data_IF_935110351003
#
_entry.id   IF_935110351003
#
_cell.length_a   1.000
_cell.length_b   1.000
_cell.length_c   1.000
_cell.angle_alpha   90.00
_cell.angle_beta   90.00
_cell.angle_gamma   90.00
#
_symmetry.space_group_name_H-M   'P 1'
#
loop_
_entity.id
_entity.type
_entity.pdbx_description
1 polymer ?
#
# COMPACT_ATOMS: atom_id res chain seq x y z
N UNK A 1 6.95 -26.89 -0.37
CA UNK A 1 5.62 -27.50 0.55
C UNK A 1 5.82 -26.33 1.64
N UNK A 2 5.30 -25.09 1.42
CA UNK A 2 4.56 -24.32 2.51
C UNK A 2 3.94 -24.51 3.80
N UNK A 3 4.30 -24.82 4.90
CA UNK A 3 3.40 -24.70 5.62
C UNK A 3 2.38 -23.74 6.15
N UNK A 4 0.91 -23.79 5.43
CA UNK A 4 0.11 -22.43 5.60
C UNK A 4 0.09 -22.35 7.02
N UNK A 5 0.63 -20.82 7.79
CA UNK A 5 0.41 -20.41 8.87
C UNK A 5 -0.99 -19.79 8.32
N UNK A 6 -2.10 -20.09 9.11
CA UNK A 6 -3.56 -19.54 8.73
C UNK A 6 -3.53 -18.17 9.84
N UNK A 7 -3.34 -17.05 9.36
CA UNK A 7 -3.03 -15.94 9.99
C UNK A 7 -5.13 -15.52 10.39
N UNK A 8 -5.38 -15.86 11.71
CA UNK A 8 -7.07 -15.19 11.07
C UNK A 8 -7.03 -13.63 10.60
N UNK A 9 -8.47 -13.80 10.12
CA UNK A 9 -8.66 -12.73 9.50
C UNK A 9 -8.64 -11.40 10.39
N UNK A 10 -7.80 -9.94 9.80
CA UNK A 10 -7.62 -9.26 10.76
C UNK A 10 -8.75 -8.06 10.62
N UNK A 11 -8.89 -7.63 11.82
CA UNK A 11 -9.96 -7.09 12.38
C UNK A 11 -9.56 -5.31 12.03
N UNK A 12 -10.50 -4.97 11.29
CA UNK A 12 -10.04 -3.64 10.78
C UNK A 12 -10.35 -2.35 12.07
N UNK A 13 -9.91 -1.42 12.16
CA UNK A 13 -10.27 -0.10 12.99
C UNK A 13 -11.48 0.31 12.15
N UNK A 14 -12.35 0.97 13.31
CA UNK A 14 -13.91 2.28 12.83
C UNK A 14 -12.83 3.15 12.45
N UNK A 15 -13.57 3.98 11.74
CA UNK A 15 -13.26 5.26 11.41
C UNK A 15 -13.34 5.83 13.27
N UNK A 16 -14.29 5.83 13.88
CA UNK A 16 -14.70 6.50 14.71
C UNK A 16 -13.17 6.19 15.89
N UNK A 17 -13.14 5.09 16.24
CA UNK A 17 -12.19 4.55 17.48
C UNK A 17 -10.40 4.80 16.58
N UNK A 18 -10.95 5.23 15.27
CA UNK A 18 -8.97 6.02 14.65
C UNK A 18 -9.23 7.42 14.72
N UNK A 19 -10.45 8.28 15.11
CA UNK A 19 -10.02 9.38 15.14
C UNK A 19 -9.28 9.81 17.30
N UNK A 20 -8.33 11.22 15.99
CA UNK A 20 -7.28 11.50 17.19
C UNK A 20 -7.71 12.57 17.90
N UNK A 21 -7.30 12.12 19.51
CA UNK A 21 -7.86 13.31 20.33
C UNK A 21 -6.34 13.93 20.82
N UNK A 22 -6.63 15.43 21.53
CA UNK A 22 -5.55 16.05 22.23
C UNK A 22 -3.95 14.83 23.20
N UNK A 23 -3.13 14.99 22.13
CA UNK A 23 -1.91 14.44 22.69
C UNK A 23 -1.85 12.80 22.57
N UNK A 24 -2.76 12.19 21.50
CA UNK A 24 -2.75 11.00 21.14
C UNK A 24 -1.12 11.23 20.02
N UNK A 25 -0.54 10.19 19.68
CA UNK A 25 0.67 9.97 18.77
C UNK A 25 0.14 9.47 17.85
N UNK A 26 0.19 10.27 16.40
CA UNK A 26 -0.02 10.13 14.93
C UNK A 26 1.06 8.96 14.42
N UNK A 27 0.34 8.03 14.19
CA UNK A 27 1.27 6.59 13.36
C UNK A 27 1.16 7.01 11.74
N UNK A 28 1.64 7.00 11.30
CA UNK A 28 1.84 7.04 9.79
C UNK A 28 2.39 6.56 9.10
N UNK A 29 1.55 5.61 8.23
CA UNK A 29 2.90 4.71 6.58
C UNK A 29 2.32 5.32 5.49
N UNK A 30 3.40 5.58 5.02
CA UNK A 30 3.81 6.50 3.87
C UNK A 30 3.34 4.59 2.89
N UNK A 31 2.54 4.52 1.58
CA UNK A 31 1.99 3.83 1.07
C UNK A 31 2.30 4.04 -0.15
N UNK A 32 3.12 3.37 -1.02
CA UNK A 32 2.73 3.72 -2.19
C UNK A 32 2.62 2.39 -3.46
N UNK A 33 1.74 2.86 -4.67
CA UNK A 33 0.78 1.94 -5.18
C UNK A 33 1.82 1.99 -6.96
N UNK A 34 1.39 1.02 -7.33
CA UNK A 34 1.75 0.87 -9.05
C UNK A 34 3.15 0.70 -9.53
N UNK A 35 4.09 0.62 -8.58
CA UNK A 35 5.40 0.43 -8.62
C UNK A 35 6.20 -0.74 -9.32
N UNK A 36 7.11 -0.64 -9.36
CA UNK A 36 8.05 -0.11 -9.74
C UNK A 36 8.39 0.71 -10.81
N UNK A 37 8.71 2.20 -10.57
CA UNK A 37 8.65 2.86 -12.19
C UNK A 37 10.06 3.31 -11.49
N UNK A 38 10.66 4.41 -12.87
CA UNK A 38 11.52 5.18 -13.10
C UNK A 38 11.72 5.86 -11.81
N UNK A 39 10.88 6.27 -10.99
CA UNK A 39 10.45 7.13 -9.65
C UNK A 39 11.25 5.97 -8.86
N UNK A 40 11.18 5.02 -8.34
CA UNK A 40 11.03 4.39 -6.97
C UNK A 40 12.31 4.40 -6.40
N UNK A 41 13.74 4.05 -7.23
CA UNK A 41 14.73 4.33 -6.84
C UNK A 41 14.86 5.95 -6.39
N UNK A 42 14.35 6.64 -6.38
CA UNK A 42 14.56 7.69 -5.99
C UNK A 42 13.87 8.06 -4.71
N UNK A 43 12.65 8.01 -4.65
CA UNK A 43 11.56 7.56 -3.69
C UNK A 43 13.06 6.85 -2.11
N UNK A 44 12.93 5.85 -2.88
CA UNK A 44 14.29 4.89 -1.90
C UNK A 44 15.16 5.81 -1.23
N UNK A 45 15.71 6.60 -2.25
CA UNK A 45 16.96 7.06 -1.87
C UNK A 45 16.54 8.40 -0.73
N UNK A 46 14.94 8.87 -1.04
CA UNK A 46 15.08 9.90 -0.18
C UNK A 46 14.41 9.43 1.43
N UNK A 47 13.43 8.05 1.20
CA UNK A 47 13.35 7.50 2.61
C UNK A 47 14.38 7.22 3.13
N UNK A 48 15.34 6.46 2.75
CA UNK A 48 17.25 6.17 3.34
C UNK A 48 17.68 7.97 3.67
N UNK A 49 17.41 8.87 3.35
CA UNK A 49 18.10 9.85 3.71
C UNK A 49 17.84 10.73 5.40
N UNK A 50 16.30 10.09 5.44
CA UNK A 50 15.43 10.59 6.19
C UNK A 50 15.31 9.38 7.28
N UNK A 51 16.14 7.91 7.11
CA UNK A 51 15.97 7.08 8.15
C UNK A 51 14.30 6.61 8.21
N UNK A 52 13.58 7.11 6.84
CA UNK A 52 12.25 6.59 7.43
C UNK A 52 12.07 4.93 6.29
N UNK A 53 10.70 4.33 6.88
CA UNK A 53 10.66 3.30 5.72
C UNK A 53 8.91 3.26 5.43
N UNK A 54 8.76 2.27 4.86
CA UNK A 54 7.49 2.67 3.98
C UNK A 54 7.04 1.40 3.42
N UNK A 55 5.92 1.40 2.57
CA UNK A 55 5.18 0.18 2.59
C UNK A 55 4.82 0.28 0.79
N UNK A 56 5.16 -0.86 -0.12
CA UNK A 56 5.30 -0.87 -1.28
C UNK A 56 4.71 -1.80 -2.07
N UNK A 57 3.48 -1.75 -2.14
CA UNK A 57 2.23 -2.10 -3.09
C UNK A 57 2.41 -2.02 -3.99
N UNK A 58 3.66 -3.36 -4.92
CA UNK A 58 4.18 -3.43 -6.19
C UNK A 58 3.15 -4.48 -7.17
N UNK A 59 3.25 -3.68 -8.48
CA UNK A 59 3.23 -4.85 -9.93
C UNK A 59 3.81 -5.75 -10.32
N UNK A 60 3.18 -6.66 -11.10
CA UNK A 60 4.57 -7.62 -11.68
C UNK A 60 5.03 -6.81 -12.84
N UNK A 61 6.61 -7.07 -12.83
CA UNK A 61 7.65 -6.69 -13.99
C UNK A 61 8.61 -7.75 -13.72
N UNK A 62 8.87 -8.14 -15.00
CA UNK A 62 9.69 -9.03 -15.29
C UNK A 62 11.36 -8.93 -15.97
N UNK A 63 10.92 -6.98 -15.81
CA UNK A 63 12.81 -7.14 -16.65
C UNK A 63 13.62 -6.48 -15.33
N UNK A 64 14.93 -6.69 -15.55
CA UNK A 64 16.25 -7.12 -14.39
C UNK A 64 15.86 -5.92 -13.60
N UNK A 65 15.49 -4.62 -13.90
CA UNK A 65 15.99 -3.23 -13.08
C UNK A 65 14.29 -3.43 -12.32
N UNK A 66 13.29 -3.73 -12.84
CA UNK A 66 12.05 -4.01 -11.33
C UNK A 66 12.41 -4.98 -10.56
N UNK A 67 13.07 -5.82 -10.97
CA UNK A 67 13.23 -6.99 -9.53
C UNK A 67 14.61 -6.68 -9.03
N UNK A 68 15.52 -6.22 -9.43
CA UNK A 68 16.36 -4.97 -8.95
C UNK A 68 15.77 -4.78 -7.59
N UNK A 69 14.97 -3.13 -7.92
CA UNK A 69 13.92 -2.67 -7.09
C UNK A 69 13.05 -3.32 -6.24
N UNK A 70 12.34 -4.73 -6.03
CA UNK A 70 11.59 -4.97 -5.59
C UNK A 70 12.57 -5.89 -4.19
N UNK A 71 14.21 -6.17 -4.71
CA UNK A 71 14.97 -6.21 -4.11
C UNK A 71 15.71 -5.55 -3.27
N UNK A 72 15.75 -4.47 -3.57
CA UNK A 72 16.46 -2.94 -3.24
C UNK A 72 15.11 -3.12 -1.87
N UNK A 73 13.50 -2.76 -2.16
CA UNK A 73 12.53 -2.47 -1.33
C UNK A 73 12.75 -3.68 -0.38
N UNK A 74 12.66 -5.10 0.10
CA UNK A 74 12.80 -5.59 1.09
C UNK A 74 14.19 -5.47 1.84
N UNK A 75 15.53 -5.27 1.27
CA UNK A 75 16.80 -5.21 1.99
C UNK A 75 16.77 -4.00 2.76
N UNK A 76 16.46 -2.99 2.08
CA UNK A 76 16.29 -1.33 2.88
C UNK A 76 15.17 -1.51 3.97
N UNK A 77 14.88 -2.69 4.29
CA UNK A 77 13.54 -2.92 5.37
C UNK A 77 12.04 -2.13 5.19
N UNK A 78 11.74 -1.77 3.83
CA UNK A 78 10.28 -1.94 3.41
C UNK A 78 9.50 -2.54 3.66
N UNK A 79 8.25 -2.53 3.72
CA UNK A 79 7.14 -3.51 3.49
C UNK A 79 6.85 -4.21 2.15
N UNK A 80 7.46 -4.82 1.88
CA UNK A 80 6.56 -5.64 0.12
C UNK A 80 5.66 -6.01 0.34
N UNK A 81 4.43 -5.04 -0.45
CA UNK A 81 3.39 -5.69 -0.19
C UNK A 81 2.83 -5.82 -2.01
N UNK A 82 2.00 -6.17 -2.45
CA UNK A 82 1.34 -6.85 -3.57
C UNK A 82 0.00 -6.08 -4.12
N UNK A 83 0.34 -5.46 -5.11
CA UNK A 83 -0.87 -4.95 -5.83
C UNK A 83 -1.77 -5.53 -7.23
N UNK A 84 -0.65 -5.71 -7.86
CA UNK A 84 -1.48 -6.87 -8.93
C UNK A 84 -0.24 -7.18 -9.88
N UNK A 85 -0.34 -8.54 -10.33
CA UNK A 85 0.38 -8.58 -11.63
C UNK A 85 0.39 -7.86 -12.64
N UNK A 86 -0.93 -8.11 -13.18
CA UNK A 86 -0.97 -7.17 -14.61
C UNK A 86 -1.62 -5.36 -14.43
N UNK A 87 -2.23 -5.21 -13.27
CA UNK A 87 -2.55 -3.83 -12.90
C UNK A 87 -3.50 -3.31 -13.77
N UNK A 88 -4.45 -4.66 -14.85
CA UNK A 88 -5.47 -4.25 -15.79
C UNK A 88 -7.10 -4.72 -15.04
N UNK A 89 -7.63 -3.78 -14.64
CA UNK A 89 -8.83 -3.98 -14.13
C UNK A 89 -9.69 -4.58 -15.00
N UNK A 90 -9.91 -4.48 -16.26
CA UNK A 90 -10.68 -5.62 -17.27
C UNK A 90 -10.56 -7.32 -16.70
N UNK A 91 -8.80 -7.13 -16.64
CA UNK A 91 -8.01 -8.64 -16.40
C UNK A 91 -8.74 -9.61 -14.65
N UNK A 92 -8.07 -8.56 -13.60
CA UNK A 92 -8.08 -8.79 -12.67
C UNK A 92 -9.46 -8.89 -12.42
N UNK A 93 -9.99 -8.24 -12.54
CA UNK A 93 -11.55 -8.26 -12.09
C UNK A 93 -12.53 -8.73 -13.12
N UNK A 94 -12.17 -9.86 -14.08
CA UNK A 94 -12.95 -10.50 -14.80
C UNK A 94 -13.81 -11.73 -14.10
N UNK A 95 -13.25 -12.35 -13.27
CA UNK A 95 -13.51 -13.67 -12.44
C UNK A 95 -12.73 -14.03 -11.74
N UNK A 96 -13.11 -15.22 -10.65
CA UNK A 96 -12.65 -15.74 -9.38
C UNK A 96 -11.28 -16.10 -9.65
N UNK A 97 -11.18 -17.35 -11.20
CA UNK A 97 -9.93 -17.29 -11.42
C UNK A 97 -8.86 -16.67 -11.79
N UNK A 98 -9.05 -15.48 -12.26
CA UNK A 98 -8.78 -14.47 -13.13
C UNK A 98 -7.86 -13.52 -11.87
N UNK A 99 -8.20 -13.65 -10.69
CA UNK A 99 -7.88 -12.67 -9.82
C UNK A 99 -6.99 -13.30 -9.14
N UNK A 100 -7.46 -15.06 -9.08
CA UNK A 100 -6.18 -15.70 -8.36
C UNK A 100 -4.87 -16.09 -9.13
N UNK A 101 -5.23 -16.36 -10.36
CA UNK A 101 -4.04 -16.06 -11.25
C UNK A 101 -3.44 -15.58 -11.12
N UNK A 102 -4.03 -14.21 -11.29
CA UNK A 102 -2.74 -12.42 -11.02
C UNK A 102 -2.59 -12.39 -9.92
N UNK A 103 -2.83 -12.95 -8.99
CA UNK A 103 -2.38 -12.74 -7.36
C UNK A 103 -1.50 -13.95 -7.32
N UNK A 104 -1.48 -14.98 -7.87
CA UNK A 104 -0.57 -15.87 -7.23
C UNK A 104 0.57 -15.83 -8.13
N UNK A 105 0.64 -15.13 -9.23
CA UNK A 105 1.50 -15.15 -10.38
C UNK A 105 2.58 -13.92 -9.87
N UNK A 106 2.06 -12.72 -8.87
CA UNK A 106 2.62 -11.72 -8.64
C UNK A 106 3.63 -12.23 -6.84
N UNK A 107 2.45 -13.08 -6.61
CA UNK A 107 3.10 -13.62 -5.01
C UNK A 107 4.53 -14.54 -5.30
N UNK A 108 4.74 -15.03 -6.26
CA UNK A 108 5.26 -15.83 -6.63
C UNK A 108 6.68 -15.66 -7.04
N UNK A 109 6.91 -14.52 -7.99
CA UNK A 109 7.71 -13.68 -8.71
C UNK A 109 8.61 -13.01 -7.50
N UNK A 110 7.66 -12.00 -6.88
CA UNK A 110 8.34 -11.26 -5.55
C UNK A 110 8.61 -12.37 -4.48
N UNK A 111 8.63 -13.63 -4.55
CA UNK A 111 9.19 -14.61 -3.50
C UNK A 111 10.69 -15.02 -4.27
N UNK A 112 10.31 -15.80 -5.62
CA UNK A 112 11.39 -15.98 -6.39
C UNK A 112 12.61 -14.87 -6.72
N UNK A 113 12.22 -13.87 -6.94
CA UNK A 113 13.24 -12.76 -7.04
C UNK A 113 13.83 -11.77 -5.09
N UNK A 114 13.12 -12.22 -4.55
CA UNK A 114 13.31 -11.49 -3.15
C UNK A 114 13.39 -12.19 -1.91
N UNK A 115 12.72 -13.71 -1.73
CA UNK A 115 12.70 -14.57 -0.64
C UNK A 115 11.75 -14.29 0.03
N UNK A 116 11.38 -13.18 0.25
CA UNK A 116 10.20 -12.34 0.72
C UNK A 116 8.68 -12.83 0.87
N UNK A 117 7.90 -13.68 1.94
CA UNK A 117 6.44 -13.90 1.19
C UNK A 117 5.38 -12.74 1.84
N UNK A 118 5.12 -12.10 0.71
CA UNK A 118 4.49 -10.93 0.94
C UNK A 118 3.19 -11.80 1.39
N UNK A 119 2.66 -10.98 2.68
CA UNK A 119 1.25 -11.25 3.47
C UNK A 119 0.24 -9.82 3.16
N UNK A 120 0.33 -8.52 2.39
CA UNK A 120 0.09 -7.66 2.56
C UNK A 120 -0.12 -7.25 0.94
N UNK A 121 -1.50 -6.79 0.72
CA UNK A 121 -2.24 -7.04 -0.46
C UNK A 121 -3.20 -5.67 -0.61
N UNK A 122 -2.79 -4.80 -2.04
CA UNK A 122 -3.73 -3.36 -2.05
C UNK A 122 -4.87 -3.91 -3.27
N UNK A 123 -5.98 -3.81 -2.93
CA UNK A 123 -6.60 -4.14 -4.09
C UNK A 123 -6.45 -2.64 -4.99
N UNK A 124 -6.56 -2.91 -6.30
CA UNK A 124 -6.47 -2.01 -7.67
C UNK A 124 -7.94 -1.11 -7.39
N UNK A 125 -7.68 0.30 -7.21
CA UNK A 125 -9.62 0.79 -7.14
C UNK A 125 -9.99 0.62 -5.09
N UNK A 126 -9.39 0.20 -4.74
CA UNK A 126 -9.63 -0.14 -3.19
C UNK A 126 -10.55 -1.52 -3.15
N UNK A 127 -10.87 -1.58 -1.93
CA UNK A 127 -11.40 -3.18 -1.66
C UNK A 127 -13.02 -2.84 -1.82
N UNK A 128 -13.30 -1.55 -1.99
CA UNK A 128 -14.89 -1.32 -2.26
C UNK A 128 -15.32 -0.51 -3.66
N UNK A 129 -14.13 -0.36 -4.51
CA UNK A 129 -14.37 -0.43 -6.18
C UNK A 129 -15.91 -1.31 -6.41
N UNK A 130 -16.05 -0.81 -7.20
CA UNK A 130 -17.50 -0.60 -8.34
C UNK A 130 -17.47 -1.76 -10.03
N UNK A 131 -15.97 -1.39 -10.23
CA UNK A 131 -15.59 -1.90 -11.34
C UNK A 131 -15.49 -3.21 -11.64
N UNK A 132 -15.73 -3.88 -10.81
CA UNK A 132 -15.77 -5.69 -10.75
C UNK A 132 -16.84 -6.27 -10.98
N UNK A 133 -17.18 -6.85 -11.76
CA UNK A 133 -18.41 -8.14 -12.22
C UNK A 133 -18.36 -8.96 -11.23
N UNK A 134 -17.50 -8.94 -10.46
CA UNK A 134 -17.84 -10.43 -9.09
C UNK A 134 -17.43 -9.59 -8.12
N UNK A 135 -18.02 -9.89 -6.97
CA UNK A 135 -18.30 -9.31 -5.92
C UNK A 135 -17.08 -9.41 -4.88
N UNK A 136 -16.80 -8.13 -5.18
CA UNK A 136 -15.22 -7.83 -4.00
C UNK A 136 -15.46 -8.95 -2.81
N UNK A 137 -16.65 -9.31 -2.43
CA UNK A 137 -16.15 -10.15 -1.02
C UNK A 137 -15.82 -11.89 -1.63
N UNK A 138 -15.66 -12.36 -2.42
CA UNK A 138 -15.68 -12.98 -3.29
C UNK A 138 -14.11 -13.54 -3.08
N UNK A 139 -12.87 -12.25 -3.64
CA UNK A 139 -11.73 -11.80 -3.71
C UNK A 139 -10.86 -11.70 -2.24
N UNK A 140 -11.87 -11.24 -1.47
CA UNK A 140 -11.74 -10.74 0.22
C UNK A 140 -11.47 -12.30 0.74
N UNK A 141 -12.45 -12.88 0.40
CA UNK A 141 -12.66 -14.61 0.99
C UNK A 141 -11.43 -15.32 0.32
N UNK A 142 -10.99 -15.24 -0.78
CA UNK A 142 -9.97 -15.82 -0.77
C UNK A 142 -8.70 -15.37 -0.58
N UNK A 143 -8.49 -14.04 -0.21
CA UNK A 143 -7.28 -13.36 0.15
C UNK A 143 -7.08 -13.74 1.69
N UNK A 144 -8.25 -13.83 2.25
CA UNK A 144 -8.29 -14.76 3.59
C UNK A 144 -8.07 -16.00 3.75
N UNK A 145 -8.29 -16.87 3.15
CA UNK A 145 -7.90 -18.13 3.31
C UNK A 145 -6.37 -18.08 2.66
N UNK A 146 -5.98 -17.69 1.84
CA UNK A 146 -4.71 -17.19 1.72
C UNK A 146 -3.59 -16.78 3.14
N UNK A 147 -4.28 -16.11 4.28
CA UNK A 147 -3.58 -15.51 5.02
C UNK A 147 -3.16 -14.33 5.09
N UNK A 148 -3.84 -13.74 3.97
CA UNK A 148 -3.54 -12.30 3.42
C UNK A 148 -4.30 -11.16 3.36
N UNK A 149 -3.31 -10.41 4.55
CA UNK A 149 -3.96 -8.98 5.05
C UNK A 149 -3.63 -7.47 3.74
N UNK A 150 -5.15 -7.22 3.71
CA UNK A 150 -5.23 -5.98 3.10
C UNK A 150 -5.42 -5.06 3.00
N UNK A 151 -5.07 -3.74 2.80
CA UNK A 151 -5.02 -2.56 3.09
C UNK A 151 -5.47 -1.55 2.36
N UNK A 152 -6.48 -0.75 2.63
CA UNK A 152 -7.09 0.31 1.78
C UNK A 152 -6.25 1.57 2.34
N UNK A 153 -6.74 2.34 2.33
CA UNK A 153 -6.12 4.16 2.66
C UNK A 153 -7.44 4.91 3.69
N UNK A 154 -7.02 5.78 4.40
CA UNK A 154 -8.06 6.95 4.77
C UNK A 154 -7.28 8.54 4.86
N UNK A 155 -6.28 8.53 3.94
CA UNK A 155 -5.79 9.61 4.01
C UNK A 155 -5.03 9.28 2.33
N UNK A 156 -5.33 10.48 1.68
CA UNK A 156 -4.86 10.57 -0.17
C UNK A 156 -4.45 12.04 -0.08
N UNK A 157 -2.58 11.72 -1.05
CA UNK A 157 -2.40 12.81 -1.38
C UNK A 157 -3.42 13.56 -2.66
N UNK A 158 -4.06 12.98 -3.23
CA UNK A 158 -4.61 13.53 -4.02
C UNK A 158 -4.07 13.07 -5.70
N UNK A 159 -2.70 12.67 -6.17
CA UNK A 159 -1.73 12.56 -6.68
C UNK A 159 -2.20 11.29 -8.00
N UNK A 160 -3.20 10.58 -7.79
CA UNK A 160 -4.14 9.81 -8.60
C UNK A 160 -4.40 10.28 -9.80
N UNK A 161 -5.00 11.84 -9.65
CA UNK A 161 -5.57 11.91 -10.73
C UNK A 161 -4.48 12.40 -11.67
N UNK A 162 -4.77 12.90 -13.05
CA UNK A 162 -4.29 13.59 -14.26
C UNK A 162 -4.08 14.73 -14.31
N UNK A 163 -4.41 15.56 -13.34
CA UNK A 163 -4.53 17.05 -13.47
C UNK A 163 -3.78 16.97 -12.07
N UNK A 164 -2.17 17.19 -12.33
CA UNK A 164 -1.18 16.95 -11.19
C UNK A 164 -1.24 18.20 -10.35
N UNK A 165 -1.86 18.02 -9.20
CA UNK A 165 -1.36 18.52 -8.12
C UNK A 165 0.05 18.98 -8.03
N UNK A 166 0.24 20.41 -7.44
CA UNK A 166 2.00 20.38 -6.98
C UNK A 166 2.58 19.67 -5.72
N UNK A 167 3.74 19.38 -5.63
CA UNK A 167 4.56 19.09 -4.39
C UNK A 167 3.60 19.98 -3.27
N UNK A 168 3.51 20.73 -2.98
CA UNK A 168 2.98 21.72 -2.09
C UNK A 168 1.59 21.61 -1.91
N UNK A 169 0.77 21.14 -2.75
CA UNK A 169 -0.72 20.79 -2.59
C UNK A 169 -0.76 19.09 -2.12
N UNK A 170 -0.13 18.14 -2.61
CA UNK A 170 0.71 16.77 -2.15
C UNK A 170 0.45 16.84 -0.81
N UNK A 171 1.18 17.68 -0.43
CA UNK A 171 2.05 17.75 1.36
C UNK A 171 0.87 18.19 1.85
N UNK A 172 0.39 19.43 1.50
CA UNK A 172 -1.01 19.82 2.11
C UNK A 172 -2.25 18.94 2.22
N UNK A 173 -2.64 18.09 0.57
CA UNK A 173 -3.70 17.48 1.62
C UNK A 173 -3.70 16.07 2.45
N UNK A 174 -2.23 16.01 2.15
CA UNK A 174 -1.62 14.85 3.54
C UNK A 174 -1.88 15.58 4.70
N UNK A 175 -0.90 16.42 4.99
CA UNK A 175 -1.24 17.08 6.70
C UNK A 175 -2.43 17.55 6.68
N UNK A 176 -3.69 17.87 6.01
CA UNK A 176 -4.35 18.33 6.63
C UNK A 176 -5.67 17.06 7.25
N UNK A 177 -5.38 15.60 6.31
CA UNK A 177 -5.86 14.47 6.94
C UNK A 177 -5.10 13.81 8.15
N UNK A 178 -4.21 14.09 7.92
CA UNK A 178 -3.37 13.23 9.19
C UNK A 178 -3.59 13.26 10.51
N UNK A 179 -3.58 14.38 10.86
CA UNK A 179 -3.84 15.34 12.13
C UNK A 179 -5.45 15.07 12.50
N UNK A 180 -6.53 14.52 11.81
CA UNK A 180 -7.35 13.77 11.96
C UNK A 180 -7.31 12.05 12.14
N UNK A 181 -6.30 11.62 12.52
CA UNK A 181 -6.51 9.83 12.67
C UNK A 181 -5.46 9.68 14.00
N UNK A 182 -6.02 8.53 14.19
CA UNK A 182 -4.02 7.91 15.01
C UNK A 182 -3.74 7.34 14.43
N UNK A 183 -3.89 6.34 13.59
CA UNK A 183 -3.41 6.04 12.40
C UNK A 183 -4.03 6.51 10.94
N UNK A 184 -2.87 6.88 9.98
CA UNK A 184 -2.88 7.19 8.82
C UNK A 184 -2.23 6.44 7.42
N UNK A 185 -3.30 5.36 7.00
CA UNK A 185 -2.70 5.20 5.93
C UNK A 185 -2.52 5.89 4.70
N UNK A 186 -1.07 6.33 3.88
CA UNK A 186 -1.55 7.23 3.54
C UNK A 186 -1.38 6.67 2.02
N UNK A 187 -2.14 7.06 0.53
CA UNK A 187 -2.54 7.13 -0.51
C UNK A 187 -1.13 7.59 -1.55
N UNK A 188 -0.02 7.06 -1.76
CA UNK A 188 0.79 7.75 -2.78
C UNK A 188 1.05 6.81 -3.75
N UNK A 189 1.57 6.95 -5.34
CA UNK A 189 1.70 6.68 -6.41
C UNK A 189 3.11 6.62 -6.70
N UNK A 190 3.63 5.45 -7.00
CA UNK A 190 5.17 5.21 -7.51
C UNK A 190 5.19 4.67 -9.15
N UNK A 191 4.72 6.19 -9.69
CA UNK A 191 4.54 5.68 -11.81
C UNK A 191 4.93 6.75 -12.10
N UNK A 192 5.71 6.79 -13.54
CA UNK A 192 6.65 7.80 -14.23
C UNK A 192 6.03 9.07 -14.34
N UNK A 193 4.63 8.89 -14.18
CA UNK A 193 4.39 10.50 -14.67
C UNK A 193 4.01 11.37 -13.09
N UNK A 194 4.24 10.38 -11.93
CA UNK A 194 4.37 10.82 -10.77
C UNK A 194 5.40 11.59 -10.21
N UNK A 195 6.19 12.84 -10.40
CA UNK A 195 7.88 13.47 -10.32
C UNK A 195 6.84 14.48 -9.17
N UNK A 196 5.93 15.14 -9.30
CA UNK A 196 5.52 15.87 -8.26
C UNK A 196 5.35 15.02 -6.74
N UNK A 197 5.03 13.83 -6.97
CA UNK A 197 5.21 12.80 -5.23
C UNK A 197 6.42 12.51 -4.87
N UNK A 198 7.36 12.40 -6.09
CA UNK A 198 8.63 12.51 -5.19
C UNK A 198 9.36 13.63 -4.82
N UNK A 199 9.00 14.65 -5.56
CA UNK A 199 9.36 16.59 -5.28
C UNK A 199 8.59 16.43 -3.78
N UNK A 200 7.45 15.94 -3.58
CA UNK A 200 6.33 16.39 -2.55
C UNK A 200 7.15 15.37 -0.81
N UNK A 201 8.03 14.34 -1.30
CA UNK A 201 8.25 13.39 0.08
C UNK A 201 9.01 13.92 0.46
N UNK A 202 9.97 14.74 0.47
CA UNK A 202 11.43 14.93 1.51
C UNK A 202 10.37 16.44 2.41
N UNK A 203 9.92 17.26 1.42
CA UNK A 203 8.89 18.21 2.77
C UNK A 203 8.18 17.30 3.48
N UNK A 204 6.82 16.77 2.63
CA UNK A 204 5.90 15.77 3.67
C UNK A 204 6.99 15.19 5.05
N UNK A 205 8.06 14.22 5.25
CA UNK A 205 8.94 13.33 5.72
C UNK A 205 8.99 14.78 7.18
N UNK A 206 9.43 15.92 6.26
CA UNK A 206 10.10 17.02 7.24
C UNK A 206 8.49 17.37 8.01
N UNK A 207 7.39 17.60 7.44
CA UNK A 207 5.98 17.89 8.09
C UNK A 207 5.89 17.27 9.30
N UNK A 208 5.79 15.87 8.89
CA UNK A 208 5.33 14.70 9.46
C UNK A 208 6.38 14.23 10.84
N UNK A 209 7.65 14.99 10.78
CA UNK A 209 8.49 14.68 12.09
C UNK A 209 8.21 16.17 12.54
N UNK A 210 8.18 17.21 12.16
CA UNK A 210 7.74 18.64 13.05
C UNK A 210 6.43 18.75 14.09
N UNK A 211 5.32 17.46 13.31
CA UNK A 211 4.29 17.46 13.98
C UNK A 211 4.35 16.17 14.97
N UNK A 212 5.60 15.07 15.69
CA UNK A 212 6.24 14.37 16.16
C UNK A 212 4.99 13.48 15.63
N UNK A 213 4.88 13.02 14.55
CA UNK A 213 4.37 11.47 13.83
C UNK A 213 5.21 10.98 13.79
N UNK A 214 4.77 9.21 13.94
CA UNK A 214 5.54 8.50 14.15
C UNK A 214 5.43 7.93 12.61
N UNK A 215 6.10 7.60 11.57
CA UNK A 215 6.83 7.20 10.77
C UNK A 215 7.35 5.78 10.13
N UNK A 216 6.07 4.88 9.84
CA UNK A 216 6.65 3.65 9.96
C UNK A 216 6.12 2.28 8.72
N UNK A 217 6.45 1.57 8.39
CA UNK A 217 6.10 0.51 7.39
C UNK A 217 4.87 -0.23 8.04
N UNK A 218 4.19 -0.93 6.97
CA UNK A 218 2.88 -1.82 7.43
C UNK A 218 3.51 -3.13 8.47
N UNK A 219 3.22 -3.42 9.11
CA UNK A 219 3.94 -5.20 9.90
C UNK A 219 1.83 -5.20 10.34
N UNK A 220 2.69 -6.69 11.25
CA UNK A 220 1.49 -7.46 11.71
C UNK A 220 1.19 -6.61 12.89
N UNK A 221 1.30 -5.20 13.39
CA UNK A 221 1.12 -4.90 14.46
C UNK A 221 0.27 -3.07 14.76
N UNK A 222 0.34 -3.26 12.87
CA UNK A 222 -0.46 -2.45 12.19
C UNK A 222 -1.93 -2.58 12.36
N UNK A 223 -2.87 -0.96 12.91
CA UNK A 223 -4.42 -1.25 12.45
C UNK A 223 -4.30 -1.41 10.81
N UNK A 224 -5.56 -1.90 10.61
CA UNK A 224 -5.82 -2.11 9.62
C UNK A 224 -7.02 -1.25 8.81
N UNK A 225 -6.79 -0.35 7.76
CA UNK A 225 -7.62 0.56 7.16
C UNK A 225 -8.37 -0.63 5.99
N UNK A 226 -9.50 -0.75 6.44
CA UNK A 226 -10.11 -1.53 4.87
C UNK A 226 -12.27 -0.67 4.84
N UNK A 227 -11.94 -0.86 3.39
CA UNK A 227 -13.43 -0.08 3.19
C UNK A 227 -14.60 -1.27 3.44
N UNK A 228 -14.19 -1.97 2.94
CA UNK A 228 -14.56 -3.67 3.22
C UNK A 228 -14.38 -4.15 4.04
N UNK A 229 -14.88 -4.71 5.13
CA UNK A 229 -14.09 -5.40 6.62
C UNK A 229 -13.62 -6.73 6.27
N UNK A 230 -13.06 -7.65 6.13
CA UNK A 230 -12.80 -8.84 5.99
C UNK A 230 -12.87 -9.72 6.94
N UNK A 231 -13.71 -9.02 8.30
CA UNK A 231 -13.85 -10.18 8.98
C UNK A 231 -15.66 -9.77 8.70
N UNK A 232 -16.28 -8.95 8.02
CA UNK A 232 -17.60 -9.52 7.88
C UNK A 232 -17.40 -10.21 6.75
N UNK A 233 -16.80 -10.56 6.18
CA UNK A 233 -16.47 -11.91 4.69
C UNK A 233 -16.76 -13.34 5.28
N UNK A 234 -17.96 -13.78 5.41
CA UNK A 234 -18.00 -15.56 5.40
C UNK A 234 -17.07 -16.41 4.45
#
# INVERSE_FOLDING_TARGET
>A
MYKRQVTPPATGISEEENLAGDGDIHKVYLTFEDGPSDHTGEILDILAQYDVKATFFVVGKEDEESQALYQRIADEGHTLGMHSYSNKYSQIYQSDEAFEEDFERLRDELYQVTGVNSIYYRFPGGSSNQISNVPMSDFIHYLNEQGVIYYDWNVSAGDAASNAYSSEEIVANVMDDVVKYKTSVVLLHDASDKSATVEALAPLIEALNEMGAEILPIDEDTSVIQYVKADSID
#
